data_IF_162547020533
#
_entry.id   IF_162547020533
#
_cell.length_a   1.000
_cell.length_b   1.000
_cell.length_c   1.000
_cell.angle_alpha   90.00
_cell.angle_beta   90.00
_cell.angle_gamma   90.00
#
_symmetry.space_group_name_H-M   'P 1'
#
loop_
_entity.id
_entity.type
_entity.pdbx_description
1 polymer ?
#
# COMPACT_ATOMS: atom_id res chain seq x y z
N UNK A 1 10.43 -13.26 -30.89
CA UNK A 1 9.26 -13.63 -30.61
C UNK A 1 9.03 -12.73 -29.42
N UNK A 2 8.37 -12.23 -28.83
CA UNK A 2 8.35 -11.45 -27.55
C UNK A 2 6.99 -12.24 -26.95
N UNK A 3 7.27 -12.33 -25.42
CA UNK A 3 6.45 -12.52 -24.00
C UNK A 3 5.38 -11.54 -23.60
N UNK A 4 4.45 -11.95 -23.78
CA UNK A 4 3.17 -11.52 -23.06
C UNK A 4 4.07 -10.69 -21.05
N UNK A 5 3.66 -9.57 -21.20
CA UNK A 5 4.00 -9.11 -19.28
C UNK A 5 2.86 -8.84 -18.02
N UNK A 6 2.09 -9.85 -18.96
CA UNK A 6 0.78 -9.53 -18.09
C UNK A 6 1.07 -11.46 -17.53
N UNK A 7 0.58 -11.99 -18.74
CA UNK A 7 0.38 -13.80 -18.89
C UNK A 7 1.43 -14.70 -19.18
N UNK A 8 2.64 -14.10 -19.63
CA UNK A 8 4.23 -14.94 -19.78
C UNK A 8 3.35 -15.12 -21.31
N UNK A 9 2.55 -15.74 -21.65
CA UNK A 9 2.28 -15.87 -23.38
C UNK A 9 3.34 -15.22 -24.07
N UNK A 10 4.24 -16.58 -24.96
CA UNK A 10 5.01 -16.12 -26.10
C UNK A 10 3.83 -16.10 -26.95
N UNK A 11 4.46 -15.13 -28.19
CA UNK A 11 4.15 -14.70 -29.24
C UNK A 11 4.53 -13.95 -30.47
N UNK A 12 4.13 -14.73 -31.84
CA UNK A 12 5.25 -13.58 -32.46
C UNK A 12 4.94 -12.31 -32.36
N UNK A 13 6.27 -11.51 -33.19
CA UNK A 13 6.39 -9.99 -33.05
C UNK A 13 5.94 -9.15 -33.95
N UNK A 14 5.02 -9.54 -34.44
CA UNK A 14 3.48 -8.91 -34.99
C UNK A 14 2.48 -8.81 -34.48
N UNK A 15 2.21 -9.64 -33.09
CA UNK A 15 0.99 -9.69 -32.54
C UNK A 15 0.88 -8.42 -31.42
N UNK A 16 0.21 -7.62 -31.47
CA UNK A 16 -0.22 -6.25 -31.46
C UNK A 16 -1.26 -6.38 -29.73
N UNK A 17 -1.90 -7.90 -29.77
CA UNK A 17 -2.59 -7.86 -28.51
C UNK A 17 -2.62 -9.30 -28.14
N UNK A 18 -2.37 -9.75 -26.99
CA UNK A 18 -1.96 -11.26 -26.58
C UNK A 18 -3.10 -12.04 -26.74
N UNK A 19 -3.15 -13.02 -27.10
CA UNK A 19 -3.92 -13.76 -27.40
C UNK A 19 -5.04 -14.60 -26.34
N UNK A 20 -4.16 -14.56 -25.42
CA UNK A 20 -4.35 -15.15 -24.16
C UNK A 20 -5.08 -14.36 -23.06
N UNK A 21 -5.13 -12.77 -22.92
CA UNK A 21 -5.54 -11.84 -21.64
C UNK A 21 -5.55 -10.62 -22.39
N UNK A 22 -5.25 -11.05 -23.46
CA UNK A 22 -5.81 -9.43 -23.70
C UNK A 22 -4.64 -8.33 -23.95
N UNK A 23 -3.57 -8.17 -23.47
CA UNK A 23 -2.58 -7.23 -23.07
C UNK A 23 -2.08 -6.84 -24.32
N UNK A 24 -1.47 -5.40 -24.32
CA UNK A 24 -0.59 -5.04 -25.37
C UNK A 24 0.96 -4.74 -24.71
N UNK A 25 1.20 -4.73 -23.78
CA UNK A 25 2.40 -5.37 -23.46
C UNK A 25 3.26 -6.50 -23.67
N UNK A 26 4.58 -5.74 -24.37
CA UNK A 26 5.05 -7.40 -24.44
C UNK A 26 6.90 -7.14 -24.59
N UNK A 27 7.68 -7.95 -24.31
CA UNK A 27 9.11 -7.58 -24.15
C UNK A 27 9.83 -8.50 -25.02
N UNK A 28 10.67 -8.20 -25.72
CA UNK A 28 11.53 -9.06 -26.76
C UNK A 28 12.35 -10.41 -26.01
N UNK A 29 12.22 -11.68 -26.39
CA UNK A 29 12.46 -13.19 -25.63
C UNK A 29 14.16 -13.11 -26.23
N UNK A 30 14.98 -12.46 -25.37
CA UNK A 30 16.67 -13.09 -25.58
C UNK A 30 16.80 -14.08 -25.32
N UNK A 31 17.48 -14.73 -26.39
CA UNK A 31 17.91 -16.44 -26.44
C UNK A 31 18.46 -16.71 -25.32
N UNK A 32 19.21 -15.76 -24.61
CA UNK A 32 20.18 -16.76 -23.29
C UNK A 32 19.76 -16.56 -21.82
N UNK A 33 18.58 -15.53 -21.93
CA UNK A 33 18.30 -15.16 -20.79
C UNK A 33 17.33 -16.07 -20.35
N UNK A 34 16.99 -16.93 -18.53
CA UNK A 34 16.32 -17.31 -17.67
C UNK A 34 15.14 -16.97 -17.91
N UNK A 35 13.68 -17.27 -18.54
CA UNK A 35 12.64 -16.67 -18.66
C UNK A 35 11.57 -17.10 -17.57
N UNK A 36 11.13 -15.97 -17.50
CA UNK A 36 10.38 -16.17 -15.89
C UNK A 36 8.67 -16.52 -16.37
N UNK A 37 7.71 -16.86 -15.82
CA UNK A 37 6.77 -17.24 -16.52
C UNK A 37 5.92 -16.11 -16.31
N UNK A 38 6.19 -15.43 -15.85
CA UNK A 38 5.08 -13.64 -15.53
C UNK A 38 6.22 -12.98 -14.63
N UNK A 39 6.08 -12.16 -14.68
CA UNK A 39 6.57 -10.85 -13.97
C UNK A 39 5.47 -9.63 -13.80
N UNK A 40 5.53 -9.65 -11.98
CA UNK A 40 3.92 -8.77 -11.54
C UNK A 40 4.86 -7.39 -11.65
N UNK A 41 4.06 -6.61 -12.02
CA UNK A 41 4.51 -4.59 -12.09
C UNK A 41 3.71 -4.22 -11.30
N UNK A 42 3.97 -3.02 -10.96
CA UNK A 42 2.78 -2.17 -9.84
C UNK A 42 1.96 -1.55 -10.74
N UNK A 43 0.88 -1.96 -10.86
CA UNK A 43 -0.21 -0.97 -11.60
C UNK A 43 -0.80 -1.90 -12.89
N UNK A 44 -0.60 -3.18 -12.68
CA UNK A 44 -1.17 -4.84 -13.60
C UNK A 44 -2.19 -4.56 -13.38
N UNK A 45 -3.30 -4.29 -12.27
CA UNK A 45 -4.68 -4.32 -11.98
C UNK A 45 -4.94 -3.33 -12.73
N UNK A 46 -5.04 -2.15 -12.95
CA UNK A 46 -5.48 -1.03 -14.24
C UNK A 46 -6.17 -1.41 -15.40
N UNK A 47 -7.25 -1.51 -15.11
CA UNK A 47 -8.30 -1.81 -16.71
C UNK A 47 -9.47 -0.89 -16.75
N UNK A 48 -9.85 -0.96 -17.85
CA UNK A 48 -10.80 0.19 -18.36
C UNK A 48 -12.23 -0.14 -18.08
N UNK A 49 -12.24 -1.26 -17.05
CA UNK A 49 -13.76 -1.24 -16.67
C UNK A 49 -14.44 -0.56 -15.28
N UNK A 50 -14.63 0.78 -14.95
CA UNK A 50 -14.70 1.52 -14.26
C UNK A 50 -15.36 0.49 -12.67
N UNK A 51 -16.40 -0.35 -12.81
CA UNK A 51 -16.69 -1.11 -11.61
C UNK A 51 -15.78 -1.85 -11.21
N UNK A 52 -15.06 -2.41 -11.88
CA UNK A 52 -13.59 -3.20 -11.48
C UNK A 52 -12.98 -2.06 -10.43
N UNK A 53 -12.49 -1.37 -11.55
CA UNK A 53 -11.40 -0.28 -10.93
C UNK A 53 -12.25 0.39 -9.34
N UNK A 54 -13.64 0.53 -9.52
CA UNK A 54 -14.05 1.07 -8.16
C UNK A 54 -13.76 0.01 -7.14
N UNK A 55 -13.77 -1.42 -7.40
CA UNK A 55 -13.87 -2.37 -6.89
C UNK A 55 -12.39 -2.58 -5.96
N UNK A 56 -11.48 -2.33 -6.84
CA UNK A 56 -9.99 -2.25 -6.72
C UNK A 56 -10.00 -1.35 -5.41
N UNK A 57 -10.42 -0.39 -5.17
CA UNK A 57 -10.06 0.86 -4.49
C UNK A 57 -10.94 1.26 -3.27
N UNK A 58 -12.21 0.41 -3.72
CA UNK A 58 -13.04 0.40 -2.45
C UNK A 58 -12.72 -0.64 -1.18
N UNK A 59 -12.18 -1.95 -1.96
CA UNK A 59 -11.01 -2.87 -1.13
C UNK A 59 -9.82 -2.73 -0.62
N UNK A 60 -9.11 -2.01 -1.59
CA UNK A 60 -7.99 -0.97 -0.50
C UNK A 60 -8.37 -0.38 0.54
N UNK A 61 -9.18 0.15 0.23
CA UNK A 61 -9.35 1.20 1.70
C UNK A 61 -10.32 0.80 2.69
N UNK A 62 -10.93 -0.62 2.35
CA UNK A 62 -11.17 -1.18 3.54
C UNK A 62 -10.50 -2.44 4.30
N UNK A 63 -9.21 -2.89 3.49
CA UNK A 63 -8.48 -4.05 4.26
C UNK A 63 -7.67 -2.81 5.24
N UNK A 64 -7.09 -1.52 4.59
CA UNK A 64 -6.42 -0.99 5.41
C UNK A 64 -7.17 -0.11 6.48
N UNK A 65 -8.74 -0.24 6.26
CA UNK A 65 -9.52 0.43 7.67
C UNK A 65 -9.14 -1.17 8.85
N UNK A 66 -9.70 -2.42 8.44
CA UNK A 66 -9.70 -3.09 8.94
C UNK A 66 -8.34 -3.93 10.16
N UNK A 67 -7.19 -3.38 9.63
CA UNK A 67 -6.06 -3.19 9.97
C UNK A 67 -5.59 -2.60 11.21
N UNK A 68 -6.46 -1.30 11.30
CA UNK A 68 -6.77 -0.38 12.62
C UNK A 68 -7.76 -0.83 13.30
N UNK A 69 -8.91 -1.35 12.56
CA UNK A 69 -9.81 -1.48 13.56
C UNK A 69 -9.19 -2.96 14.61
N UNK A 70 -8.93 -4.17 13.75
CA UNK A 70 -8.21 -5.37 14.59
C UNK A 70 -7.91 -5.12 15.67
N UNK A 71 -6.37 -4.07 15.37
CA UNK A 71 -5.33 -3.87 16.02
C UNK A 71 -6.52 -3.05 17.54
N UNK A 72 -7.06 -2.30 17.48
CA UNK A 72 -7.78 -1.49 18.20
C UNK A 72 -8.62 -2.40 19.06
N UNK A 73 -9.24 -3.88 18.56
CA UNK A 73 -10.37 -5.02 19.06
C UNK A 73 -9.39 -5.37 20.07
N UNK A 74 -8.11 -6.17 19.60
CA UNK A 74 -7.30 -6.37 20.38
C UNK A 74 -6.67 -6.00 21.70
N UNK A 75 -6.59 -4.89 21.54
CA UNK A 75 -6.27 -3.66 22.48
C UNK A 75 -7.73 -3.75 23.67
N UNK A 76 -9.00 -4.03 23.29
CA UNK A 76 -10.05 -4.00 23.68
C UNK A 76 -10.31 -5.32 24.67
N UNK A 77 -10.02 -6.14 23.48
CA UNK A 77 -9.70 -8.25 23.86
C UNK A 77 -8.70 -8.18 25.42
N UNK A 78 -7.49 -7.75 25.55
CA UNK A 78 -6.36 -7.43 26.09
C UNK A 78 -7.37 -6.95 27.40
N UNK A 79 -7.69 -5.70 27.18
CA UNK A 79 -8.14 -5.46 28.94
C UNK A 79 -9.29 -6.13 29.46
N UNK A 80 -9.90 -6.39 28.59
CA UNK A 80 -10.83 -7.58 29.20
C UNK A 80 -10.78 -9.07 29.83
N UNK A 81 -9.15 -9.20 28.93
CA UNK A 81 -8.78 -10.58 29.69
C UNK A 81 -9.01 -12.19 28.59
N UNK A 82 -8.67 -11.30 27.71
CA UNK A 82 -8.97 -12.47 26.41
C UNK A 82 -7.70 -12.57 25.55
N UNK A 83 -6.82 -13.03 25.85
CA UNK A 83 -5.64 -12.74 25.25
C UNK A 83 -5.37 -13.92 23.89
N UNK A 84 -6.14 -15.00 23.63
CA UNK A 84 -6.07 -15.47 22.91
C UNK A 84 -6.96 -14.80 21.15
N UNK A 85 -8.11 -14.11 22.04
CA UNK A 85 -8.90 -13.07 21.23
C UNK A 85 -7.79 -11.99 20.64
N UNK A 86 -7.42 -11.72 21.68
CA UNK A 86 -6.14 -10.25 21.39
C UNK A 86 -5.41 -10.81 20.03
N UNK A 87 -4.75 -12.23 20.22
CA UNK A 87 -3.71 -12.33 19.40
C UNK A 87 -4.07 -13.05 18.01
N UNK A 88 -5.47 -13.67 18.06
CA UNK A 88 -6.43 -13.55 16.63
C UNK A 88 -6.63 -12.97 15.80
N UNK A 89 -7.08 -11.39 16.58
CA UNK A 89 -7.00 -10.17 15.91
C UNK A 89 -5.76 -9.24 15.18
N UNK A 90 -4.52 -9.37 15.89
CA UNK A 90 -3.69 -8.99 15.56
C UNK A 90 -2.68 -9.70 14.52
N UNK A 91 -3.14 -10.90 14.38
CA UNK A 91 -2.82 -12.17 13.04
C UNK A 91 -3.61 -11.44 12.20
N UNK A 92 -4.86 -11.67 12.01
CA UNK A 92 -5.83 -11.21 10.86
C UNK A 92 -5.28 -9.45 10.55
N UNK A 93 -5.22 -8.78 11.30
CA UNK A 93 -4.72 -7.49 10.94
C UNK A 93 -3.83 -7.51 10.24
N UNK A 94 -2.95 -8.44 10.26
CA UNK A 94 -1.58 -8.14 9.51
C UNK A 94 -2.11 -8.70 8.17
N UNK A 95 -2.87 -9.79 8.43
CA UNK A 95 -3.57 -10.75 7.08
C UNK A 95 -3.71 -9.18 6.18
N UNK A 96 -4.92 -8.84 6.55
CA UNK A 96 -5.54 -7.76 6.09
C UNK A 96 -4.24 -6.56 5.50
N UNK A 97 -3.67 -6.28 5.98
CA UNK A 97 -2.27 -5.77 5.67
C UNK A 97 -1.66 -5.88 4.37
N UNK A 98 -1.50 -7.26 4.37
CA UNK A 98 -0.88 -7.83 3.37
C UNK A 98 -1.91 -8.17 1.79
N UNK A 99 -3.19 -7.97 2.06
CA UNK A 99 -4.17 -7.71 1.62
C UNK A 99 -3.98 -6.63 0.75
N UNK A 100 -4.56 -5.46 1.77
CA UNK A 100 -4.00 -4.13 1.03
C UNK A 100 -3.02 -3.94 0.50
N UNK A 101 -1.66 -4.33 1.06
CA UNK A 101 -0.53 -4.46 0.01
C UNK A 101 -0.71 -4.99 -1.52
N UNK A 102 -1.79 -5.83 -1.75
CA UNK A 102 -1.69 -6.30 -3.12
C UNK A 102 -2.81 -5.47 -3.92
N UNK A 103 -3.83 -5.38 -3.37
CA UNK A 103 -4.43 -3.80 -4.13
C UNK A 103 -3.72 -2.92 -4.37
N UNK A 104 -3.16 -2.41 -3.70
CA UNK A 104 -1.72 -1.68 -3.74
C UNK A 104 -0.98 -1.44 -4.91
N UNK A 105 -0.37 -2.81 -5.02
CA UNK A 105 0.09 -3.16 -5.98
C UNK A 105 -0.62 -3.37 -7.56
N UNK A 106 -1.87 -3.80 -7.26
CA UNK A 106 -2.45 -3.76 -8.85
C UNK A 106 -2.63 -2.65 -9.09
N UNK A 107 -2.92 -1.51 -8.08
CA UNK A 107 -3.44 -0.02 -8.56
C UNK A 107 -2.67 0.54 -8.90
N UNK A 108 -1.29 0.31 -8.21
CA UNK A 108 -0.59 1.52 -8.70
C UNK A 108 -0.80 3.36 -8.59
N UNK A 109 -1.32 3.17 -7.67
CA UNK A 109 -1.83 4.44 -7.80
C UNK A 109 -1.24 5.19 -6.20
N UNK A 110 -0.58 4.44 -4.80
CA UNK A 110 -0.35 4.61 -3.93
C UNK A 110 1.15 4.10 -3.70
N UNK A 111 1.46 3.33 -4.88
CA UNK A 111 2.76 2.69 -5.04
C UNK A 111 3.67 2.72 -6.08
N UNK A 112 4.73 2.47 -6.69
CA UNK A 112 5.62 2.48 -7.94
C UNK A 112 6.35 1.23 -7.82
N UNK A 113 7.15 1.13 -9.03
CA UNK A 113 8.46 0.46 -9.03
C UNK A 113 9.52 0.86 -9.02
N UNK A 114 9.67 1.96 -8.69
CA UNK A 114 11.11 2.30 -7.81
C UNK A 114 10.70 2.73 -6.25
N UNK A 115 12.00 2.20 -5.89
CA UNK A 115 12.29 2.41 -4.68
C UNK A 115 12.45 3.79 -3.97
N UNK A 116 12.84 4.46 -4.91
CA UNK A 116 13.82 6.27 -4.39
C UNK A 116 12.55 7.15 -4.64
N UNK A 117 11.48 6.52 -5.69
CA UNK A 117 10.28 7.82 -5.89
C UNK A 117 9.26 7.35 -4.79
N UNK A 118 8.97 6.31 -4.40
CA UNK A 118 8.32 5.26 -3.04
C UNK A 118 8.60 6.38 -1.67
N UNK A 119 10.25 5.77 -1.90
CA UNK A 119 11.20 6.90 -0.13
C UNK A 119 10.39 8.35 -1.04
N UNK A 120 10.80 9.72 -1.95
CA UNK A 120 10.48 10.54 -2.44
C UNK A 120 8.94 11.22 -1.82
N UNK A 121 7.62 10.06 -2.11
CA UNK A 121 6.71 10.76 -1.98
C UNK A 121 6.20 10.30 -0.79
N UNK A 122 6.69 9.44 0.35
CA UNK A 122 6.56 9.01 1.48
C UNK A 122 7.10 10.17 2.16
N UNK A 123 8.35 10.56 2.29
CA UNK A 123 9.16 11.77 2.84
C UNK A 123 8.16 13.02 2.45
N UNK A 124 7.60 13.02 1.57
CA UNK A 124 6.86 14.38 1.67
C UNK A 124 5.08 14.35 2.13
N UNK A 125 5.13 13.07 2.51
CA UNK A 125 3.49 12.69 2.73
C UNK A 125 3.62 12.63 4.20
N UNK A 126 4.85 12.41 4.78
CA UNK A 126 4.95 12.67 6.26
C UNK A 126 4.81 13.88 7.34
N UNK A 127 5.49 15.17 6.07
CA UNK A 127 5.87 16.33 6.62
C UNK A 127 4.08 16.85 6.47
N UNK A 128 3.19 16.59 5.34
CA UNK A 128 2.02 16.76 5.68
C UNK A 128 1.02 16.05 6.57
N UNK A 129 1.37 14.74 7.30
CA UNK A 129 1.02 14.14 8.27
C UNK A 129 1.34 14.72 9.77
N UNK A 130 2.27 14.96 9.59
CA UNK A 130 3.23 15.70 10.71
C UNK A 130 2.59 16.94 11.10
N UNK A 131 2.08 17.92 10.02
CA UNK A 131 1.62 19.21 10.32
C UNK A 131 0.16 18.87 10.07
N UNK A 132 -0.56 17.95 9.74
CA UNK A 132 -2.03 17.87 9.97
C UNK A 132 -2.27 17.68 11.54
N UNK A 133 -1.93 16.63 12.06
CA UNK A 133 -1.72 16.22 13.55
C UNK A 133 -1.35 16.82 14.42
N UNK A 134 -0.40 17.69 13.93
CA UNK A 134 0.24 19.00 14.89
C UNK A 134 -1.28 20.16 14.88
N UNK A 135 -1.79 20.69 14.17
CA UNK A 135 -2.76 21.82 13.43
C UNK A 135 -4.05 20.72 14.51
N UNK A 136 -4.53 19.99 14.39
CA UNK A 136 -5.34 19.18 15.42
C UNK A 136 -5.42 19.05 17.10
N UNK A 137 -4.13 18.36 16.74
CA UNK A 137 -3.83 18.49 18.42
C UNK A 137 -3.83 19.98 19.15
N UNK A 138 -3.10 20.91 18.44
CA UNK A 138 -3.76 22.22 19.28
C UNK A 138 -4.59 22.48 19.02
N UNK A 139 -5.87 22.57 17.87
CA UNK A 139 -7.14 22.28 17.92
C UNK A 139 -8.07 22.31 19.50
N UNK A 140 -7.44 20.62 19.77
CA UNK A 140 -8.13 20.06 20.59
C UNK A 140 -7.68 20.68 21.85
N UNK A 141 -6.51 21.16 22.09
CA UNK A 141 -5.99 21.38 23.34
C UNK A 141 -6.61 22.86 23.62
N UNK A 142 -6.86 23.77 22.66
CA UNK A 142 -7.80 25.02 22.91
C UNK A 142 -9.29 24.72 23.32
N UNK A 143 -10.01 23.35 22.73
CA UNK A 143 -11.14 22.77 23.25
C UNK A 143 -11.18 22.44 24.63
N UNK A 144 -9.63 22.52 25.16
CA UNK A 144 -10.16 21.48 26.61
C UNK A 144 -10.16 20.04 26.36
N UNK A 145 -9.50 19.36 24.78
CA UNK A 145 -9.75 17.95 24.60
C UNK A 145 -8.54 17.20 25.25
N UNK A 146 -7.86 17.22 26.12
CA UNK A 146 -6.65 16.86 26.35
C UNK A 146 -6.39 15.46 26.04
N UNK A 147 -7.17 14.19 26.12
CA UNK A 147 -6.96 13.04 25.52
C UNK A 147 -6.69 12.69 24.01
N UNK A 148 -7.14 13.54 23.40
CA UNK A 148 -7.11 14.11 22.28
C UNK A 148 -6.10 14.54 21.78
N UNK A 149 -5.39 15.90 22.12
CA UNK A 149 -4.87 16.65 22.25
C UNK A 149 -3.47 15.78 22.49
N UNK A 150 -2.85 15.18 23.38
CA UNK A 150 -1.90 14.06 23.66
C UNK A 150 -1.33 13.17 23.02
N UNK A 151 -2.58 12.30 22.89
CA UNK A 151 -2.39 10.95 21.75
C UNK A 151 -2.65 11.24 19.82
N UNK A 152 -2.52 12.56 19.70
CA UNK A 152 -2.33 13.14 18.28
C UNK A 152 -1.10 13.79 18.13
N UNK A 153 -0.64 14.25 19.41
CA UNK A 153 0.58 14.97 19.22
C UNK A 153 1.65 14.45 19.18
N UNK A 154 1.68 13.55 19.77
CA UNK A 154 2.88 11.84 20.02
C UNK A 154 2.43 11.27 18.17
N UNK A 155 1.55 11.29 17.96
CA UNK A 155 1.40 10.05 16.61
C UNK A 155 1.99 11.79 15.14
N UNK A 156 2.18 13.28 15.50
CA UNK A 156 3.06 14.18 15.15
C UNK A 156 4.46 13.82 15.00
N UNK A 157 4.78 13.17 16.32
CA UNK A 157 6.13 13.25 16.48
C UNK A 157 6.83 11.87 15.85
N UNK A 158 5.68 11.12 15.62
CA UNK A 158 6.30 9.88 14.67
C UNK A 158 5.78 9.82 13.45
N UNK A 159 5.17 11.38 12.40
CA UNK A 159 5.46 10.81 11.33
C UNK A 159 6.57 12.58 10.86
N UNK A 160 6.87 12.69 12.33
CA UNK A 160 8.33 13.90 12.04
C UNK A 160 10.00 12.50 12.01
N UNK A 161 9.29 11.74 12.62
CA UNK A 161 10.61 10.65 12.73
C UNK A 161 10.37 9.68 11.41
N UNK A 162 9.41 9.57 11.16
CA UNK A 162 9.24 8.60 9.71
C UNK A 162 9.89 9.53 8.48
N UNK A 163 9.01 10.97 8.24
CA UNK A 163 9.75 11.61 7.15
C UNK A 163 11.49 11.59 7.36
N UNK A 164 11.45 12.06 8.89
CA UNK A 164 13.47 12.14 8.50
C UNK A 164 14.13 10.67 8.42
N UNK A 165 13.96 9.40 8.57
CA UNK A 165 13.82 8.51 8.52
C UNK A 165 14.21 8.18 6.61
N UNK A 166 12.78 8.32 6.03
CA UNK A 166 12.83 8.30 4.35
C UNK A 166 13.66 9.15 3.89
N UNK A 167 14.10 10.32 4.36
CA UNK A 167 15.06 11.58 4.24
C UNK A 167 16.61 10.95 3.67
N UNK A 168 16.57 9.88 5.33
CA UNK A 168 18.04 9.63 5.99
C UNK A 168 18.05 8.56 4.53
N UNK A 169 17.14 7.68 4.06
CA UNK A 169 17.83 6.53 3.02
C UNK A 169 17.93 7.20 1.81
N UNK A 170 17.26 8.56 1.17
CA UNK A 170 17.57 8.86 0.17
C UNK A 170 18.39 9.28 -0.22
N UNK A 171 19.26 9.73 0.98
CA UNK A 171 20.82 10.23 1.31
C UNK A 171 21.83 9.09 1.05
N UNK A 172 21.51 8.41 1.11
CA UNK A 172 22.51 6.86 0.77
C UNK A 172 22.77 6.35 -0.44
#
# INVERSE_FOLDING_TARGET
MKRCLVCGCVVEDNVEKCPQCGATRFEPIVENEASWACEHHVGDGVVEDAEVMKGLRENFAGECTEVGMYLAMARVAEREGYPEVAEAYKRYAFEEAEHAAKFAELLGEVVTDSTKKNLELRYMAEGGACKGKLDLAGRAKKLGYDAIHDTVHEMAKDEARHGRGFEGMLKR
#
